data_IF_555079763400
#
_entry.id   IF_555079763400
#
_cell.length_a   1.000
_cell.length_b   1.000
_cell.length_c   1.000
_cell.angle_alpha   90.00
_cell.angle_beta   90.00
_cell.angle_gamma   90.00
#
_symmetry.space_group_name_H-M   'P 1'
#
loop_
_entity.id
_entity.type
_entity.pdbx_description
1 polymer ?
#
# COMPACT_ATOMS: atom_id res chain seq x y z
N UNK A 1 -4.50 21.55 28.79
CA UNK A 1 -2.79 21.05 29.59
C UNK A 1 -1.46 21.85 28.86
N UNK A 2 -0.50 22.16 29.61
CA UNK A 2 0.82 22.63 29.36
C UNK A 2 1.66 21.59 28.62
N UNK A 3 2.33 22.05 27.98
CA UNK A 3 3.54 21.04 27.34
C UNK A 3 4.42 20.19 28.49
N UNK A 4 4.32 19.17 28.62
CA UNK A 4 5.48 18.52 29.44
C UNK A 4 6.85 18.55 29.43
N UNK A 5 6.98 19.12 28.68
CA UNK A 5 8.65 19.68 27.78
C UNK A 5 9.37 20.76 27.93
N UNK A 6 8.21 21.63 27.51
CA UNK A 6 8.58 23.05 27.32
C UNK A 6 7.84 24.33 28.31
N UNK A 7 6.78 23.85 28.64
CA UNK A 7 5.76 24.08 29.99
C UNK A 7 5.40 25.62 29.31
N UNK A 8 5.21 25.84 27.98
CA UNK A 8 5.31 27.40 27.16
C UNK A 8 3.83 27.33 26.45
N UNK A 9 3.52 26.09 25.84
CA UNK A 9 2.87 26.51 24.93
C UNK A 9 1.38 24.98 25.27
N UNK A 10 0.28 24.98 25.14
CA UNK A 10 -0.50 24.14 25.20
C UNK A 10 -0.34 22.79 24.44
N UNK A 11 -0.61 21.45 25.22
CA UNK A 11 -0.32 20.40 24.68
C UNK A 11 -1.33 20.04 23.67
N UNK A 12 -0.98 19.77 22.05
CA UNK A 12 -1.83 19.37 21.23
C UNK A 12 -1.55 17.75 20.39
N UNK A 13 -0.15 16.81 21.22
CA UNK A 13 0.14 15.69 21.08
C UNK A 13 -0.13 15.15 22.40
N UNK A 14 -0.70 14.10 22.22
CA UNK A 14 -1.13 12.98 23.57
C UNK A 14 -0.70 11.58 23.06
N UNK A 15 0.40 10.83 23.69
CA UNK A 15 0.94 9.58 23.34
C UNK A 15 0.85 8.84 24.55
N UNK A 16 0.47 7.06 24.06
CA UNK A 16 -0.02 6.39 25.36
C UNK A 16 1.47 5.59 25.07
N UNK A 17 2.58 5.17 25.90
CA UNK A 17 3.67 4.19 26.01
C UNK A 17 3.13 2.73 26.83
N UNK A 18 2.30 1.94 26.32
CA UNK A 18 2.43 0.31 26.88
C UNK A 18 3.94 -0.04 27.45
N UNK A 19 4.79 -0.90 27.95
CA UNK A 19 5.66 -1.46 28.04
C UNK A 19 5.83 -2.50 29.24
N UNK A 20 5.85 -3.66 29.03
CA UNK A 20 5.43 -4.99 30.16
C UNK A 20 4.36 -4.81 30.90
N UNK A 21 2.48 -3.88 30.49
CA UNK A 21 1.47 -4.13 31.08
C UNK A 21 1.64 -3.08 32.19
N UNK A 22 3.09 -1.89 31.99
CA UNK A 22 2.38 -0.41 32.54
C UNK A 22 2.57 0.90 31.42
N UNK A 23 1.78 1.64 31.70
CA UNK A 23 0.94 2.78 31.04
C UNK A 23 1.51 3.57 31.30
N UNK A 24 2.40 4.81 30.25
CA UNK A 24 2.90 5.70 30.54
C UNK A 24 2.03 6.73 29.78
N UNK A 25 1.76 8.26 29.91
CA UNK A 25 1.21 9.02 29.06
C UNK A 25 2.12 10.50 29.07
N UNK A 26 2.17 10.89 28.04
CA UNK A 26 3.31 11.83 27.34
C UNK A 26 2.29 12.71 26.87
N UNK A 27 2.22 13.97 27.32
CA UNK A 27 1.42 15.39 26.81
C UNK A 27 2.53 16.70 26.32
N UNK A 28 2.36 16.54 25.15
CA UNK A 28 3.56 17.86 24.31
C UNK A 28 2.91 18.49 23.15
N UNK A 29 3.45 20.00 23.05
CA UNK A 29 3.07 20.61 21.76
C UNK A 29 3.79 20.78 20.51
N UNK A 30 3.05 20.84 19.65
CA UNK A 30 3.72 20.29 18.49
C UNK A 30 5.00 20.74 17.35
N UNK A 31 5.81 21.71 18.27
CA UNK A 31 7.09 22.07 18.12
C UNK A 31 8.20 21.13 19.06
N UNK A 32 7.59 21.23 20.21
CA UNK A 32 8.54 19.80 20.97
C UNK A 32 8.28 18.62 20.55
N UNK A 33 7.36 18.12 19.98
CA UNK A 33 7.37 16.95 18.84
C UNK A 33 8.36 16.88 18.12
N UNK A 34 8.18 18.30 16.92
CA UNK A 34 9.12 18.44 16.11
C UNK A 34 10.22 18.11 15.86
N UNK A 35 10.84 18.92 16.82
CA UNK A 35 11.87 19.14 17.31
C UNK A 35 12.55 17.90 17.71
N UNK A 36 12.34 16.80 18.41
CA UNK A 36 12.25 15.23 19.33
C UNK A 36 11.90 14.38 18.20
N UNK A 37 11.69 15.37 16.76
CA UNK A 37 11.63 14.48 15.87
C UNK A 37 10.82 12.48 15.52
N UNK A 38 10.83 12.10 15.04
CA UNK A 38 9.88 10.87 14.74
C UNK A 38 10.11 9.99 15.42
N UNK A 39 10.75 10.43 16.91
CA UNK A 39 11.00 9.67 18.36
C UNK A 39 9.61 9.32 19.30
N UNK A 40 9.45 9.01 19.44
CA UNK A 40 8.39 8.13 20.54
C UNK A 40 8.87 8.49 21.86
N UNK A 41 8.77 9.81 22.37
CA UNK A 41 8.99 9.82 24.02
C UNK A 41 9.01 8.67 24.73
N UNK A 42 9.84 8.55 25.31
CA UNK A 42 9.90 7.74 26.53
C UNK A 42 10.63 6.41 25.71
N UNK A 43 11.11 6.17 24.33
CA UNK A 43 11.86 5.10 23.64
C UNK A 43 13.47 5.44 23.84
N UNK A 44 14.24 5.00 24.56
CA UNK A 44 15.83 5.14 24.74
C UNK A 44 16.63 4.91 23.54
N UNK A 45 15.90 4.27 22.21
CA UNK A 45 16.17 4.10 21.12
C UNK A 45 15.66 4.63 19.63
N UNK A 46 14.83 5.64 19.99
CA UNK A 46 14.24 6.51 18.95
C UNK A 46 13.02 5.29 18.05
N UNK A 47 12.36 4.71 18.67
CA UNK A 47 11.23 3.75 17.57
C UNK A 47 10.16 5.27 17.26
N UNK A 48 10.24 5.71 15.84
CA UNK A 48 9.99 5.79 14.95
C UNK A 48 8.45 4.93 14.27
N UNK A 49 7.35 5.64 13.82
CA UNK A 49 6.81 4.75 13.38
C UNK A 49 7.40 4.20 11.99
N UNK A 50 8.20 5.01 11.28
CA UNK A 50 8.57 5.11 10.29
C UNK A 50 9.63 3.97 10.37
N UNK A 51 10.67 3.77 11.60
CA UNK A 51 11.31 2.40 11.86
C UNK A 51 10.33 1.16 12.07
N UNK A 52 9.42 1.30 12.60
CA UNK A 52 8.41 0.02 12.71
C UNK A 52 7.95 -0.33 11.16
N UNK A 53 7.54 0.83 10.38
CA UNK A 53 7.25 0.50 9.16
C UNK A 53 8.22 0.13 8.45
N UNK A 54 9.38 0.56 8.16
CA UNK A 54 10.84 -0.03 7.58
C UNK A 54 11.20 -1.30 8.02
N UNK A 55 11.03 -2.08 9.12
CA UNK A 55 10.90 -2.90 9.14
C UNK A 55 10.16 -3.97 8.69
N UNK A 56 8.74 -3.57 8.13
CA UNK A 56 7.24 -4.27 7.90
C UNK A 56 7.97 -4.20 5.85
N UNK A 57 8.95 -3.34 5.54
CA UNK A 57 9.20 -3.06 4.27
C UNK A 57 10.43 -3.71 3.96
N UNK A 58 11.34 -4.26 4.69
CA UNK A 58 13.10 -4.89 4.83
C UNK A 58 12.51 -6.16 4.62
N UNK A 59 11.72 -7.10 4.33
CA UNK A 59 11.75 -8.13 4.32
C UNK A 59 11.40 -8.60 2.78
N UNK A 60 12.84 -8.98 2.16
CA UNK A 60 13.15 -9.66 1.27
C UNK A 60 12.59 -11.23 1.24
N UNK A 61 11.61 -11.84 -0.12
CA UNK A 61 11.17 -12.85 -0.15
C UNK A 61 12.98 -13.61 -0.52
N UNK A 62 13.05 -14.42 0.85
CA UNK A 62 14.54 -15.19 1.00
C UNK A 62 13.54 -16.58 0.22
N UNK A 63 13.33 -16.38 -1.68
CA UNK A 63 13.00 -17.73 -2.01
C UNK A 63 14.48 -18.30 -2.08
N UNK A 64 14.26 -19.74 -1.01
CA UNK A 64 15.39 -20.92 -0.66
C UNK A 64 16.03 -20.98 -3.07
N UNK A 65 17.47 -20.91 -2.76
CA UNK A 65 18.13 -21.97 -2.96
C UNK A 65 19.44 -21.14 -3.23
N UNK A 66 20.37 -22.08 -2.04
CA UNK A 66 21.84 -22.01 -2.27
C UNK A 66 22.53 -21.88 -3.86
N UNK A 67 22.90 -20.90 -3.91
CA UNK A 67 24.36 -21.03 -4.92
C UNK A 67 24.97 -19.67 -4.80
N UNK A 68 26.23 -20.28 -4.17
CA UNK A 68 27.52 -18.92 -4.19
C UNK A 68 27.53 -18.15 -5.98
N UNK A 69 27.34 -16.86 -5.77
CA UNK A 69 27.36 -16.29 -7.27
C UNK A 69 26.33 -16.14 -7.83
N UNK A 70 25.90 -14.40 -6.97
CA UNK A 70 24.82 -13.56 -7.53
C UNK A 70 25.35 -12.06 -8.03
N UNK A 71 25.60 -11.85 -9.09
CA UNK A 71 25.85 -10.34 -8.67
C UNK A 71 24.88 -9.35 -8.18
N UNK A 72 25.49 -7.87 -7.61
CA UNK A 72 24.78 -7.37 -6.58
C UNK A 72 23.83 -7.17 -7.35
N UNK A 73 22.45 -7.28 -7.27
CA UNK A 73 20.66 -7.25 -7.65
C UNK A 73 20.95 -5.32 -7.71
N UNK A 74 20.43 -5.05 -8.58
CA UNK A 74 20.77 -3.82 -9.62
C UNK A 74 20.18 -3.20 -8.15
N UNK A 75 19.98 -2.07 -8.18
CA UNK A 75 19.52 -1.39 -7.01
C UNK A 75 18.56 -0.66 -7.89
N UNK A 76 16.96 -1.72 -7.40
CA UNK A 76 15.94 -0.70 -8.23
C UNK A 76 15.48 0.57 -7.69
N UNK A 77 15.41 1.13 -8.96
CA UNK A 77 15.80 2.70 -8.98
C UNK A 77 14.65 3.48 -9.95
N UNK A 78 13.85 4.25 -9.21
CA UNK A 78 13.31 5.25 -10.21
C UNK A 78 14.20 6.25 -10.75
N UNK A 79 13.62 6.12 -12.45
CA UNK A 79 14.40 7.08 -13.25
C UNK A 79 14.48 8.46 -13.37
N UNK A 80 13.00 8.48 -12.93
CA UNK A 80 12.90 9.99 -12.57
C UNK A 80 12.86 11.17 -11.35
N UNK A 81 12.83 10.30 -10.33
CA UNK A 81 13.44 10.69 -9.13
C UNK A 81 14.37 10.58 -8.48
N UNK A 82 15.12 9.41 -9.46
CA UNK A 82 16.37 9.08 -8.90
C UNK A 82 16.41 8.04 -7.73
N UNK A 83 15.21 7.97 -6.63
CA UNK A 83 15.57 7.06 -5.33
C UNK A 83 15.23 5.86 -5.82
N UNK A 84 15.96 5.33 -4.86
CA UNK A 84 16.11 3.99 -4.70
C UNK A 84 15.18 2.96 -3.56
N UNK A 85 14.68 1.86 -3.88
CA UNK A 85 14.05 1.12 -2.99
C UNK A 85 14.51 0.73 -1.84
N UNK A 86 15.37 0.64 -1.76
CA UNK A 86 15.83 0.85 -0.19
C UNK A 86 15.92 1.71 0.55
N UNK A 87 16.13 3.49 0.08
CA UNK A 87 15.86 4.12 0.13
C UNK A 87 14.18 4.61 1.02
N UNK A 88 13.63 4.28 -0.14
CA UNK A 88 11.86 4.07 -0.06
C UNK A 88 11.75 3.07 0.82
N UNK A 89 11.90 2.09 1.07
CA UNK A 89 11.91 0.92 2.35
C UNK A 89 11.98 1.52 3.75
N UNK A 90 13.05 2.67 3.87
CA UNK A 90 13.76 3.34 5.26
C UNK A 90 12.07 4.61 5.22
N UNK A 91 12.44 5.19 4.22
CA UNK A 91 11.76 6.41 4.45
C UNK A 91 9.83 6.13 4.54
N UNK A 92 9.70 5.17 3.93
CA UNK A 92 8.09 4.98 3.90
C UNK A 92 7.51 5.55 3.20
N UNK A 93 8.03 6.30 1.96
CA UNK A 93 7.44 7.24 1.44
C UNK A 93 8.08 6.88 -0.16
N UNK A 94 7.17 7.75 -1.14
CA UNK A 94 7.74 7.46 -2.64
C UNK A 94 8.18 8.69 -2.90
N UNK A 95 8.98 8.93 -3.59
CA UNK A 95 9.90 10.32 -4.57
C UNK A 95 9.04 10.94 -5.58
N UNK A 96 8.01 9.98 -6.02
CA UNK A 96 7.21 10.81 -7.33
C UNK A 96 6.24 9.46 -7.59
N UNK A 97 5.54 9.69 -8.96
CA UNK A 97 4.47 9.23 -9.21
C UNK A 97 4.76 7.98 -10.15
N UNK A 98 6.26 7.94 -10.66
CA UNK A 98 6.42 6.68 -11.49
C UNK A 98 7.21 5.79 -10.75
N UNK A 99 7.17 6.11 -9.12
CA UNK A 99 7.91 4.75 -8.29
C UNK A 99 6.90 3.69 -8.09
N UNK A 100 5.69 4.20 -8.42
CA UNK A 100 4.41 2.85 -8.49
C UNK A 100 5.19 2.06 -9.62
N UNK A 101 5.36 2.18 -10.97
CA UNK A 101 5.86 1.73 -12.13
C UNK A 101 7.16 1.19 -11.79
N UNK A 102 8.24 1.89 -11.51
CA UNK A 102 9.61 1.24 -11.04
C UNK A 102 9.87 0.32 -10.05
N UNK A 103 8.75 -0.17 -8.80
CA UNK A 103 8.97 -0.18 -7.81
C UNK A 103 7.92 -1.77 -7.86
N UNK A 104 7.15 -1.85 -8.89
CA UNK A 104 5.78 -2.25 -9.03
C UNK A 104 6.02 -3.95 -8.42
N UNK A 105 6.83 -4.37 -9.10
CA UNK A 105 7.38 -5.63 -8.81
C UNK A 105 7.77 -6.61 -7.24
N UNK A 106 7.68 -5.50 -6.69
CA UNK A 106 8.23 -5.59 -5.07
C UNK A 106 6.67 -4.98 -4.17
N UNK A 107 5.72 -4.36 -4.89
CA UNK A 107 4.84 -3.35 -4.19
C UNK A 107 4.02 -4.21 -3.86
N UNK A 108 3.45 -5.62 -4.84
CA UNK A 108 1.99 -6.03 -4.42
C UNK A 108 2.50 -7.11 -3.20
N UNK A 109 3.70 -7.47 -2.44
CA UNK A 109 4.08 -8.56 -1.71
C UNK A 109 3.70 -7.66 -0.26
N UNK A 110 4.27 -6.47 -0.41
CA UNK A 110 4.18 -5.10 0.46
C UNK A 110 2.68 -4.49 0.45
N UNK A 111 1.61 -4.45 -0.24
CA UNK A 111 0.23 -4.38 -0.08
C UNK A 111 -0.40 -4.93 0.74
N UNK A 112 -0.03 -6.28 0.10
CA UNK A 112 -0.68 -7.64 0.71
C UNK A 112 -0.04 -7.75 2.33
N UNK A 113 0.81 -7.08 2.61
CA UNK A 113 1.00 -7.21 3.88
C UNK A 113 0.17 -6.05 4.94
N UNK A 114 0.32 -5.14 4.00
CA UNK A 114 0.31 -3.87 4.91
C UNK A 114 -1.89 -3.93 5.10
N UNK A 115 -2.25 -4.11 3.61
CA UNK A 115 -3.48 -4.03 3.59
C UNK A 115 -4.28 -5.38 3.05
N UNK A 116 -3.80 -6.66 3.60
CA UNK A 116 -4.35 -7.76 3.42
C UNK A 116 -4.95 -8.12 1.79
N UNK A 117 -4.83 -7.30 1.17
CA UNK A 117 -4.93 -7.80 -0.44
C UNK A 117 -4.87 -6.49 -1.37
N UNK A 118 -4.46 -6.82 -2.77
CA UNK A 118 -3.89 -6.02 -3.71
C UNK A 118 -5.27 -5.37 -4.05
N UNK A 119 -6.72 -6.03 -4.19
CA UNK A 119 -7.54 -5.58 -4.81
C UNK A 119 -8.54 -5.21 -3.91
N UNK A 120 -9.44 -4.24 -3.51
CA UNK A 120 -10.58 -4.04 -2.85
C UNK A 120 -11.84 -4.58 -3.37
N UNK A 121 -12.00 -5.90 -2.78
CA UNK A 121 -13.39 -6.47 -3.30
C UNK A 121 -14.82 -5.97 -2.68
N UNK A 122 -14.60 -5.13 -1.70
CA UNK A 122 -15.97 -4.06 -0.83
C UNK A 122 -16.52 -3.14 -1.15
N UNK A 123 -17.53 -2.73 -0.74
CA UNK A 123 -18.62 -1.84 -1.18
C UNK A 123 -18.09 -0.78 -2.28
N UNK A 124 -18.80 -0.64 -3.47
CA UNK A 124 -18.52 0.37 -4.66
C UNK A 124 -19.01 1.56 -3.75
N UNK A 125 -19.18 2.59 -4.00
CA UNK A 125 -19.76 3.89 -3.85
C UNK A 125 -21.15 4.08 -5.08
N UNK A 126 -22.21 4.10 -4.78
CA UNK A 126 -23.20 4.40 -5.75
C UNK A 126 -23.01 5.50 -6.84
N UNK A 127 -22.61 6.71 -6.52
CA UNK A 127 -22.53 7.92 -7.14
C UNK A 127 -20.86 7.94 -8.38
N UNK A 128 -20.25 7.87 -7.77
CA UNK A 128 -19.08 7.52 -8.08
C UNK A 128 -18.07 6.08 -8.46
N UNK A 129 -19.05 5.09 -8.72
CA UNK A 129 -18.64 3.51 -8.58
C UNK A 129 -18.96 3.15 -9.85
N UNK A 130 -19.87 3.64 -11.16
CA UNK A 130 -20.89 3.15 -12.12
C UNK A 130 -19.44 2.60 -13.26
N UNK A 131 -18.43 3.14 -13.31
CA UNK A 131 -17.31 2.45 -13.82
C UNK A 131 -16.88 1.62 -13.09
N UNK A 132 -16.28 1.58 -11.96
CA UNK A 132 -15.98 0.15 -11.89
C UNK A 132 -16.75 -1.15 -11.59
N UNK A 133 -18.22 -0.98 -11.24
CA UNK A 133 -19.13 -1.93 -11.76
C UNK A 133 -18.90 -2.00 -12.85
N UNK A 134 -19.45 -1.68 -13.56
CA UNK A 134 -19.18 -2.23 -15.40
C UNK A 134 -17.75 -2.82 -15.62
N UNK A 135 -16.93 -2.29 -15.23
CA UNK A 135 -15.42 -3.03 -14.93
C UNK A 135 -15.68 -4.61 -14.61
N UNK A 136 -16.27 -4.51 -12.87
CA UNK A 136 -16.45 -6.15 -12.50
C UNK A 136 -17.39 -6.72 -13.27
N UNK A 137 -18.72 -6.36 -13.86
CA UNK A 137 -19.41 -7.10 -14.85
C UNK A 137 -18.58 -7.54 -15.85
N UNK A 138 -17.94 -6.77 -16.66
CA UNK A 138 -17.19 -7.18 -17.63
C UNK A 138 -16.26 -8.42 -17.09
N UNK A 139 -15.28 -8.10 -16.28
CA UNK A 139 -14.47 -8.92 -15.82
C UNK A 139 -15.41 -10.70 -15.08
N UNK A 140 -16.49 -10.45 -14.93
CA UNK A 140 -17.29 -11.23 -14.69
C UNK A 140 -17.97 -12.31 -15.50
N UNK A 141 -18.41 -11.24 -16.92
CA UNK A 141 -18.79 -12.14 -18.39
C UNK A 141 -17.72 -12.90 -18.87
N UNK A 142 -16.27 -12.34 -18.65
CA UNK A 142 -14.81 -12.44 -19.59
C UNK A 142 -14.70 -14.09 -18.92
N UNK A 143 -15.31 -14.09 -17.40
CA UNK A 143 -14.96 -15.93 -16.76
C UNK A 143 -16.13 -16.70 -17.41
N UNK A 144 -17.32 -16.43 -17.52
CA UNK A 144 -18.71 -17.02 -17.69
C UNK A 144 -18.39 -17.38 -19.55
N UNK A 145 -17.85 -16.43 -20.32
CA UNK A 145 -17.74 -16.58 -21.56
C UNK A 145 -16.82 -17.51 -21.72
N UNK A 146 -15.56 -17.55 -20.99
CA UNK A 146 -14.41 -18.94 -20.99
C UNK A 146 -15.16 -20.14 -20.17
N UNK A 147 -15.93 -20.09 -19.60
CA UNK A 147 -16.60 -21.28 -19.07
C UNK A 147 -17.43 -22.05 -20.51
N UNK A 148 -18.57 -21.28 -21.03
CA UNK A 148 -19.32 -21.38 -21.81
C UNK A 148 -18.58 -21.87 -23.24
N UNK A 149 -17.47 -21.52 -23.16
CA UNK A 149 -16.50 -22.12 -24.34
C UNK A 149 -16.24 -23.77 -24.22
N UNK A 150 -15.80 -23.59 -22.83
CA UNK A 150 -14.92 -24.93 -22.57
C UNK A 150 -16.43 -26.02 -22.42
N UNK A 151 -17.32 -25.70 -22.39
CA UNK A 151 -19.02 -26.27 -22.42
C UNK A 151 -19.33 -26.43 -23.84
N UNK A 152 -18.29 -25.97 -24.81
CA UNK A 152 -18.49 -25.72 -26.23
C UNK A 152 -20.34 -25.48 -26.41
N UNK A 153 -20.71 -24.58 -25.56
CA UNK A 153 -22.02 -23.71 -25.32
C UNK A 153 -21.74 -22.49 -26.40
N UNK A 154 -21.87 -22.27 -27.58
CA UNK A 154 -20.98 -21.41 -28.86
C UNK A 154 -22.44 -20.75 -28.81
N UNK A 155 -23.64 -20.67 -28.75
CA UNK A 155 -24.51 -20.09 -28.95
C UNK A 155 -24.67 -19.10 -27.28
N UNK A 156 -24.43 -19.33 -26.22
CA UNK A 156 -24.19 -18.51 -24.96
C UNK A 156 -23.35 -18.17 -25.08
N UNK A 157 -21.94 -18.58 -25.62
CA UNK A 157 -20.35 -17.31 -25.87
C UNK A 157 -20.71 -16.82 -26.46
N UNK A 158 -21.55 -16.55 -27.74
CA UNK A 158 -21.29 -15.72 -28.85
C UNK A 158 -22.14 -13.81 -27.99
N UNK A 159 -23.58 -14.37 -27.08
CA UNK A 159 -24.74 -14.11 -26.33
C UNK A 159 -23.53 -13.25 -25.31
N UNK A 160 -22.87 -13.95 -24.61
CA UNK A 160 -22.22 -13.39 -23.69
C UNK A 160 -20.59 -12.03 -24.24
N UNK A 161 -20.20 -12.68 -25.69
CA UNK A 161 -19.33 -11.91 -26.32
C UNK A 161 -19.99 -10.61 -26.64
N UNK A 162 -21.11 -10.37 -26.99
CA UNK A 162 -21.62 -9.30 -27.71
C UNK A 162 -22.14 -8.19 -26.26
N UNK A 163 -22.39 -9.08 -25.17
CA UNK A 163 -23.00 -7.99 -24.11
C UNK A 163 -21.83 -7.57 -23.38
N UNK A 164 -20.44 -8.10 -23.58
CA UNK A 164 -19.24 -8.04 -23.15
C UNK A 164 -18.32 -6.52 -23.90
N UNK A 165 -18.94 -6.30 -25.41
CA UNK A 165 -18.62 -5.36 -26.11
C UNK A 165 -19.88 -4.39 -25.76
N UNK A 166 -20.92 -4.18 -25.65
CA UNK A 166 -21.62 -3.52 -25.40
C UNK A 166 -21.09 -2.62 -24.07
N UNK A 167 -21.09 -3.36 -23.04
CA UNK A 167 -20.24 -2.52 -22.31
C UNK A 167 -19.23 -1.74 -22.26
N UNK A 168 -18.29 -2.41 -22.64
CA UNK A 168 -16.94 -2.08 -23.30
C UNK A 168 -17.24 -0.52 -24.53
N UNK A 169 -18.26 -0.66 -24.88
CA UNK A 169 -18.47 0.72 -25.66
C UNK A 169 -19.41 1.93 -25.05
N UNK A 170 -19.69 1.54 -23.69
CA UNK A 170 -20.60 2.31 -22.84
C UNK A 170 -19.36 3.37 -21.75
N UNK A 171 -18.17 2.39 -21.44
CA UNK A 171 -17.18 2.88 -21.12
C UNK A 171 -16.45 3.46 -21.75
N UNK A 172 -15.96 3.35 -23.27
CA UNK A 172 -15.38 4.14 -23.74
C UNK A 172 -16.05 5.76 -24.61
N UNK A 173 -17.25 5.55 -24.22
CA UNK A 173 -18.49 6.71 -24.95
C UNK A 173 -18.49 7.87 -23.58
N UNK A 174 -17.79 7.83 -22.25
CA UNK A 174 -17.69 8.57 -21.45
C UNK A 174 -16.33 8.78 -20.61
#
# INVERSE_FOLDING_TARGET
MLCQECNKRPATLHFTKIVNGEKTEFHICESCAREKGEMIPGTSNGFSIHNLLSGLLDFEPTGKNGSAGATPAQSLRCEECGMTYSQFSKIGRFGCSSCYKYFDSRLDPLFKRVHGSTSHVGKVPARAGGRIKVKRQIADLKRDLQESITQEEFEEAAQIRDQIRELEKEIAQE
#
